data_IF_268480235882
#
_entry.id   IF_268480235882
#
_cell.length_a   1.000
_cell.length_b   1.000
_cell.length_c   1.000
_cell.angle_alpha   90.00
_cell.angle_beta   90.00
_cell.angle_gamma   90.00
#
_symmetry.space_group_name_H-M   'P 1'
#
loop_
_entity.id
_entity.type
_entity.pdbx_description
1 polymer ?
#
# COMPACT_ATOMS: atom_id res chain seq x y z
N UNK A 1 8.29 -21.56 -59.40
CA UNK A 1 6.74 -22.16 -58.85
C UNK A 1 7.20 -22.27 -57.76
N UNK A 2 8.19 -22.98 -56.71
CA UNK A 2 8.62 -23.81 -55.35
C UNK A 2 8.97 -22.92 -54.19
N UNK A 3 9.91 -21.64 -54.81
CA UNK A 3 9.97 -20.61 -53.62
C UNK A 3 8.71 -19.91 -52.83
N UNK A 4 7.63 -19.94 -53.64
CA UNK A 4 6.96 -19.40 -52.77
C UNK A 4 5.86 -20.21 -51.88
N UNK A 5 6.03 -21.22 -51.66
CA UNK A 5 5.10 -22.48 -50.85
C UNK A 5 6.15 -21.91 -49.64
N UNK A 6 7.64 -22.39 -49.88
CA UNK A 6 8.12 -22.05 -48.54
C UNK A 6 8.17 -20.72 -47.61
N UNK A 7 7.82 -19.81 -48.17
CA UNK A 7 7.84 -18.15 -47.83
C UNK A 7 6.63 -18.39 -47.16
N UNK A 8 5.09 -19.11 -47.90
CA UNK A 8 3.89 -19.32 -47.01
C UNK A 8 3.78 -19.90 -45.81
N UNK A 9 4.61 -20.87 -46.05
CA UNK A 9 4.99 -21.95 -44.96
C UNK A 9 5.90 -21.48 -43.65
N UNK A 10 6.57 -20.98 -43.74
CA UNK A 10 7.03 -19.96 -42.83
C UNK A 10 6.44 -18.57 -42.33
N UNK A 11 5.55 -17.73 -42.87
CA UNK A 11 4.42 -17.14 -42.76
C UNK A 11 3.83 -17.33 -41.49
N UNK A 12 2.73 -18.77 -42.01
CA UNK A 12 2.16 -19.34 -41.02
C UNK A 12 2.41 -19.73 -40.22
N UNK A 13 3.48 -20.08 -39.73
CA UNK A 13 4.30 -20.97 -38.51
C UNK A 13 4.69 -19.25 -37.65
N UNK A 14 5.04 -18.41 -38.27
CA UNK A 14 5.34 -16.99 -37.52
C UNK A 14 4.42 -16.91 -37.07
N UNK A 15 2.94 -16.78 -37.77
CA UNK A 15 2.00 -16.25 -37.24
C UNK A 15 1.20 -17.12 -35.88
N UNK A 16 1.55 -18.42 -36.23
CA UNK A 16 1.03 -19.61 -35.42
C UNK A 16 1.20 -19.10 -34.31
N UNK A 17 3.12 -18.89 -33.82
CA UNK A 17 3.67 -18.55 -32.80
C UNK A 17 3.36 -17.08 -32.06
N UNK A 18 3.59 -16.10 -32.91
CA UNK A 18 2.54 -14.60 -32.43
C UNK A 18 1.42 -15.18 -31.58
N UNK A 19 0.32 -16.05 -31.98
CA UNK A 19 -1.00 -15.93 -31.38
C UNK A 19 -1.23 -16.38 -30.27
N UNK A 20 0.28 -17.65 -30.35
CA UNK A 20 0.21 -18.45 -28.65
C UNK A 20 0.81 -17.58 -28.27
N UNK A 21 1.75 -16.88 -27.79
CA UNK A 21 2.55 -15.73 -26.81
C UNK A 21 1.18 -14.95 -26.81
N UNK A 22 0.27 -14.24 -27.95
CA UNK A 22 -0.52 -13.59 -27.06
C UNK A 22 -2.36 -14.11 -26.86
N UNK A 23 -1.90 -15.42 -26.70
CA UNK A 23 -2.88 -16.07 -25.52
C UNK A 23 -2.28 -15.47 -24.54
N UNK A 24 -3.24 -14.83 -23.43
CA UNK A 24 -2.80 -14.66 -22.08
C UNK A 24 -3.82 -16.07 -21.62
N UNK A 25 -2.97 -17.08 -21.24
CA UNK A 25 -3.95 -18.06 -20.21
C UNK A 25 -4.84 -17.04 -19.40
N UNK A 26 -5.90 -17.06 -19.77
CA UNK A 26 -7.10 -16.89 -18.43
C UNK A 26 -7.23 -18.62 -17.50
N UNK A 27 -5.58 -18.60 -16.81
CA UNK A 27 -6.80 -19.24 -15.73
C UNK A 27 -7.72 -18.47 -14.89
N UNK A 28 -8.33 -19.62 -15.09
CA UNK A 28 -10.18 -19.27 -14.13
C UNK A 28 -9.63 -19.81 -12.83
N UNK A 29 -8.43 -19.72 -12.36
CA UNK A 29 -8.09 -19.60 -11.01
C UNK A 29 -8.81 -18.29 -10.06
N UNK A 30 -10.05 -18.60 -9.28
CA UNK A 30 -10.54 -17.27 -8.32
C UNK A 30 -9.02 -17.50 -7.15
N UNK A 31 -8.76 -16.26 -7.21
CA UNK A 31 -7.78 -15.60 -6.24
C UNK A 31 -8.44 -16.20 -5.13
N UNK A 32 -7.73 -16.47 -3.74
CA UNK A 32 -8.35 -16.61 -2.48
C UNK A 32 -8.98 -15.49 -1.88
N UNK A 33 -9.15 -15.41 -1.42
CA UNK A 33 -10.09 -14.11 -0.54
C UNK A 33 -8.93 -13.43 0.25
N UNK A 34 -7.28 -13.81 0.71
CA UNK A 34 -6.36 -13.34 0.87
C UNK A 34 -5.51 -12.70 0.00
N UNK A 35 -5.70 -13.42 -1.41
CA UNK A 35 -5.08 -12.51 -2.47
C UNK A 35 -5.74 -11.32 -3.27
N UNK A 36 -7.20 -12.13 -3.15
CA UNK A 36 -8.04 -10.72 -3.92
C UNK A 36 -8.31 -9.45 -2.46
N UNK A 37 -8.02 -9.78 -1.39
CA UNK A 37 -8.09 -8.33 -0.42
C UNK A 37 -6.42 -7.83 -0.18
N UNK A 38 -5.15 -8.69 -0.88
CA UNK A 38 -4.25 -7.94 -1.15
C UNK A 38 -4.15 -7.51 -2.55
N UNK A 39 -4.38 -8.09 -3.40
CA UNK A 39 -4.12 -7.52 -4.89
C UNK A 39 -5.20 -5.95 -4.68
N UNK A 40 -6.54 -5.89 -4.08
CA UNK A 40 -7.57 -4.52 -4.08
C UNK A 40 -6.36 -3.67 -3.35
N UNK A 41 -6.26 -3.95 -2.16
CA UNK A 41 -5.07 -2.42 -1.54
C UNK A 41 -3.43 -2.39 -2.21
N UNK A 42 -2.78 -3.62 -2.69
CA UNK A 42 -2.01 -3.01 -3.69
C UNK A 42 -2.66 -2.09 -4.97
N UNK A 43 -3.36 -2.31 -5.77
CA UNK A 43 -4.21 -1.58 -6.76
C UNK A 43 -4.83 -0.33 -6.46
N UNK A 44 -5.23 -0.24 -4.93
CA UNK A 44 -5.66 0.96 -4.62
C UNK A 44 -4.10 1.72 -4.13
N UNK A 45 -3.36 1.65 -3.31
CA UNK A 45 -2.00 2.07 -3.28
C UNK A 45 -1.03 2.52 -4.11
N UNK A 46 -1.62 1.95 -5.30
CA UNK A 46 -0.47 2.47 -6.50
C UNK A 46 -1.19 3.86 -6.93
N UNK A 47 -1.96 4.50 -6.81
CA UNK A 47 -2.58 6.00 -6.59
C UNK A 47 -2.00 6.91 -6.23
N UNK A 48 -1.21 6.85 -4.88
CA UNK A 48 -0.90 7.42 -4.19
C UNK A 48 0.52 7.57 -4.05
N UNK A 49 1.53 8.54 -3.58
CA UNK A 49 2.23 9.32 -3.70
C UNK A 49 3.77 8.08 -3.11
N UNK A 50 3.11 7.04 -2.10
CA UNK A 50 4.14 6.15 -1.40
C UNK A 50 3.63 4.72 -1.38
N UNK A 51 3.27 4.44 -2.80
CA UNK A 51 2.61 3.03 -3.13
C UNK A 51 3.54 1.83 -2.17
N UNK A 52 4.63 1.49 -1.39
CA UNK A 52 5.32 0.56 -0.97
C UNK A 52 4.93 1.06 0.47
N UNK A 53 5.21 1.93 0.95
CA UNK A 53 4.56 2.18 2.51
C UNK A 53 3.23 2.27 2.39
N UNK A 54 2.26 2.95 1.69
CA UNK A 54 1.10 2.13 1.53
C UNK A 54 0.67 1.42 2.00
N UNK A 55 1.22 0.16 0.81
CA UNK A 55 0.87 -1.50 0.69
C UNK A 55 1.82 -2.26 1.90
N UNK A 56 2.97 -1.64 2.44
CA UNK A 56 2.91 -2.28 3.64
C UNK A 56 2.45 -1.57 5.36
N UNK A 57 2.12 -0.79 4.96
CA UNK A 57 0.85 -0.52 6.62
C UNK A 57 -0.63 -1.08 6.51
N UNK A 58 -1.09 -1.04 5.24
CA UNK A 58 -2.41 -1.55 5.17
C UNK A 58 -2.53 -3.25 4.90
N UNK A 59 -1.31 -3.94 4.21
CA UNK A 59 -1.21 -5.51 4.17
C UNK A 59 -1.60 -6.80 5.10
N UNK A 60 -1.31 -5.69 6.55
CA UNK A 60 -1.78 -6.65 7.73
C UNK A 60 -3.31 -6.31 8.10
N UNK A 61 -3.92 -5.02 7.51
CA UNK A 61 -5.10 -5.18 7.51
C UNK A 61 -6.25 -5.89 6.29
N UNK A 62 -5.13 -6.25 5.29
CA UNK A 62 -5.99 -7.15 4.52
C UNK A 62 -7.96 -7.85 4.87
N UNK A 63 -7.74 -8.60 5.77
CA UNK A 63 -8.75 -9.78 6.01
C UNK A 63 -9.91 -8.75 6.92
N UNK A 64 -9.66 -7.45 7.44
CA UNK A 64 -10.28 -6.12 7.94
C UNK A 64 -10.81 -5.53 6.80
N UNK A 65 -9.99 -4.69 5.84
CA UNK A 65 -10.24 -4.08 4.74
C UNK A 65 -10.75 -4.85 3.71
N UNK A 66 -10.38 -5.95 3.52
CA UNK A 66 -11.38 -6.58 2.52
C UNK A 66 -11.17 -6.33 1.11
N UNK A 67 -12.99 -5.94 0.12
CA UNK A 67 -12.33 -5.14 -1.23
C UNK A 67 -13.37 -3.88 -1.02
N UNK A 68 -13.01 -3.25 0.65
CA UNK A 68 -14.06 -2.36 0.45
C UNK A 68 -13.36 -1.04 0.58
N UNK A 69 -13.15 0.08 0.25
CA UNK A 69 -12.66 1.05 0.15
C UNK A 69 -12.91 2.18 1.13
N UNK A 70 -14.00 2.12 1.73
CA UNK A 70 -14.76 2.93 2.77
C UNK A 70 -14.15 2.02 4.17
N UNK A 71 -13.42 0.88 4.16
CA UNK A 71 -13.05 0.34 5.54
C UNK A 71 -11.13 0.67 5.33
N UNK A 72 -10.96 0.75 4.29
CA UNK A 72 -9.28 1.46 3.50
C UNK A 72 -9.37 2.53 4.10
N UNK A 73 -9.95 3.34 3.69
CA UNK A 73 -9.90 4.65 4.06
C UNK A 73 -9.95 5.02 5.50
N UNK A 74 -11.14 4.29 6.20
CA UNK A 74 -10.88 4.57 7.67
C UNK A 74 -9.88 4.47 8.53
N UNK A 75 -8.86 3.04 7.88
CA UNK A 75 -8.45 2.06 8.52
C UNK A 75 -6.83 2.95 8.02
N UNK A 76 -6.21 3.49 6.91
CA UNK A 76 -5.60 4.27 6.52
C UNK A 76 -5.48 5.53 7.36
N UNK A 77 -6.49 6.45 7.77
CA UNK A 77 -7.14 7.43 8.92
C UNK A 77 -6.41 6.75 10.19
N UNK A 78 -6.94 5.73 10.65
CA UNK A 78 -6.49 5.23 11.58
C UNK A 78 -5.55 5.17 11.66
N UNK A 79 -4.62 4.81 11.19
CA UNK A 79 -3.18 4.16 11.27
C UNK A 79 -2.66 6.16 11.00
N UNK A 80 -2.97 6.43 10.45
CA UNK A 80 -1.92 7.86 10.05
C UNK A 80 -2.20 9.01 11.45
N UNK A 81 -3.42 8.74 12.41
CA UNK A 81 -3.57 9.54 13.11
C UNK A 81 -2.54 8.95 14.37
N UNK A 82 -2.82 7.14 14.48
CA UNK A 82 -1.60 6.56 15.68
C UNK A 82 -0.66 7.11 15.04
N UNK A 83 -0.07 7.32 14.17
CA UNK A 83 1.55 7.47 13.77
C UNK A 83 1.77 8.85 14.59
N UNK A 84 1.14 9.85 14.02
CA UNK A 84 0.83 11.26 14.21
C UNK A 84 0.65 11.22 16.21
N UNK A 85 0.44 10.08 16.91
CA UNK A 85 0.04 10.86 18.14
C UNK A 85 1.52 9.99 19.05
N UNK A 86 1.95 8.79 18.07
CA UNK A 86 3.63 8.50 18.52
C UNK A 86 4.65 9.05 18.20
N UNK A 87 4.45 9.64 17.41
CA UNK A 87 5.38 10.82 16.26
C UNK A 87 5.45 12.03 17.74
N UNK A 88 4.23 12.52 18.31
CA UNK A 88 3.81 13.89 19.28
C UNK A 88 4.88 13.01 20.05
N UNK A 89 4.55 11.75 20.95
CA UNK A 89 4.86 11.79 21.89
C UNK A 89 6.34 11.50 22.07
N UNK A 90 7.00 10.99 20.53
CA UNK A 90 8.31 10.99 20.80
C UNK A 90 9.07 12.33 20.57
N UNK A 91 8.46 12.92 20.39
CA UNK A 91 8.76 14.38 19.88
C UNK A 91 9.12 14.95 20.89
N UNK A 92 7.94 15.28 22.22
CA UNK A 92 8.10 15.85 22.89
C UNK A 92 8.94 15.20 24.52
N UNK A 93 9.19 13.95 24.04
CA UNK A 93 9.94 12.83 25.14
C UNK A 93 11.70 13.77 24.90
N UNK A 94 11.76 13.65 23.38
CA UNK A 94 13.38 14.50 22.89
C UNK A 94 13.28 16.11 23.18
N UNK A 95 11.97 16.76 23.15
CA UNK A 95 11.86 17.97 23.36
C UNK A 95 12.17 18.04 25.41
N UNK A 96 11.99 17.33 26.24
CA UNK A 96 12.20 17.04 27.53
C UNK A 96 13.76 16.96 27.83
N UNK A 97 14.29 15.73 27.01
CA UNK A 97 15.89 15.09 27.01
C UNK A 97 16.67 15.78 26.42
N UNK A 98 16.97 16.00 25.20
CA UNK A 98 17.60 17.27 24.48
C UNK A 98 17.00 18.54 24.70
N UNK A 99 17.92 19.32 25.14
CA UNK A 99 17.67 20.68 25.32
C UNK A 99 18.09 20.71 23.64
N UNK A 100 16.69 20.97 23.06
CA UNK A 100 16.40 21.57 21.44
C UNK A 100 17.30 22.82 21.23
N UNK A 101 17.99 23.10 20.40
CA UNK A 101 18.81 24.61 20.25
C UNK A 101 17.60 25.24 19.81
N UNK A 102 17.52 26.35 20.15
CA UNK A 102 16.33 27.64 19.98
C UNK A 102 16.04 27.39 18.42
N UNK A 103 16.98 27.41 17.82
CA UNK A 103 16.82 27.16 16.50
C UNK A 103 15.42 25.90 15.46
N UNK A 104 15.75 24.86 16.35
CA UNK A 104 15.07 23.59 16.53
C UNK A 104 13.76 24.13 17.19
N UNK A 105 13.46 24.29 18.03
CA UNK A 105 12.06 25.01 18.76
C UNK A 105 11.48 25.97 18.19
N UNK A 106 12.04 26.71 17.15
CA UNK A 106 11.33 27.79 16.06
C UNK A 106 11.20 27.27 15.10
N UNK A 107 11.58 26.22 14.57
CA UNK A 107 11.33 24.84 13.67
C UNK A 107 9.65 24.56 13.18
N UNK A 108 9.33 23.77 14.53
CA UNK A 108 7.50 23.76 14.36
C UNK A 108 6.55 24.02 15.75
N UNK A 109 6.23 25.15 15.75
CA UNK A 109 5.32 25.56 16.78
C UNK A 109 3.76 25.20 16.05
N UNK A 110 3.98 24.88 15.15
CA UNK A 110 2.55 24.24 14.70
C UNK A 110 1.79 22.90 14.91
N UNK A 111 2.94 21.68 14.52
CA UNK A 111 2.52 20.65 15.10
C UNK A 111 2.36 20.18 15.94
N UNK A 112 2.60 21.20 17.63
CA UNK A 112 2.21 21.16 18.91
C UNK A 112 1.14 21.74 19.17
N UNK A 113 0.59 22.37 18.35
CA UNK A 113 -1.10 22.56 18.49
C UNK A 113 -2.00 21.54 17.64
N UNK A 114 -1.41 21.06 17.09
CA UNK A 114 -2.43 20.25 15.91
C UNK A 114 -2.42 18.62 16.80
N UNK A 115 -1.22 18.54 17.28
CA UNK A 115 -1.20 17.20 18.51
C UNK A 115 -1.91 16.93 19.66
N UNK A 116 -2.35 18.25 19.97
CA UNK A 116 -2.94 18.86 21.31
C UNK A 116 -4.39 18.17 21.00
N UNK A 117 -4.87 18.11 20.11
CA UNK A 117 -6.57 17.96 19.69
C UNK A 117 -6.63 16.27 19.39
N UNK A 118 -5.24 15.28 19.13
CA UNK A 118 -5.40 13.94 18.93
C UNK A 118 -5.18 13.41 20.07
N UNK A 119 -5.40 13.78 21.61
CA UNK A 119 -4.92 13.15 22.40
C UNK A 119 -6.47 12.43 23.23
N UNK A 120 -7.24 13.42 22.88
CA UNK A 120 -8.79 12.73 22.78
C UNK A 120 -9.48 11.62 21.93
N UNK A 121 -8.47 11.15 20.71
CA UNK A 121 -9.33 10.13 19.83
C UNK A 121 -7.82 8.73 20.08
N UNK A 122 -7.87 8.32 20.91
CA UNK A 122 -7.05 6.92 21.07
C UNK A 122 -7.58 6.29 20.16
N UNK A 123 -6.65 5.82 18.84
CA UNK A 123 -6.72 4.75 17.52
C UNK A 123 -6.84 3.64 18.46
N UNK A 124 -7.79 2.72 18.58
CA UNK A 124 -7.37 1.20 18.94
C UNK A 124 -6.69 0.51 17.81
N UNK A 125 -5.80 0.32 18.27
CA UNK A 125 -4.29 -0.40 17.46
C UNK A 125 -4.86 -1.59 17.95
N UNK A 126 -5.29 -2.13 16.95
CA UNK A 126 -5.19 -3.59 17.61
C UNK A 126 -3.65 -3.92 16.94
N UNK A 127 -2.97 -4.23 17.63
CA UNK A 127 -1.51 -4.76 17.00
C UNK A 127 -1.79 -5.85 16.42
N UNK A 128 -2.15 -6.26 15.10
CA UNK A 128 -2.30 -7.94 15.05
C UNK A 128 -1.04 -8.18 15.30
N UNK A 129 -1.04 -9.10 16.20
CA UNK A 129 0.23 -10.11 16.32
C UNK A 129 0.07 -11.62 15.63
N UNK A 130 0.82 -11.01 14.29
CA UNK A 130 0.49 -11.98 13.54
C UNK A 130 2.44 -12.76 13.59
N UNK A 131 2.79 -13.17 14.58
CA UNK A 131 4.02 -14.37 15.04
C UNK A 131 3.17 -15.99 14.14
N UNK A 132 4.45 -16.66 13.47
CA UNK A 132 3.93 -17.70 12.78
C UNK A 132 3.47 -19.04 13.25
#
# INVERSE_FOLDING_TARGET
>A
MEGSYFFNALAALFILLQLTTHMNTCSAARPSPNEAYAEFIKTSCRTTTYPQLCTSSLLSYASKIQTSPKILADTALSIALATAHSTSTAITKLSKTQSLKPGEAAANPRLCGGLRRLRGRAPNVHTGNGTP
#
